data_IF_918335964690
#
_entry.id   IF_918335964690
#
_cell.length_a   1.000
_cell.length_b   1.000
_cell.length_c   1.000
_cell.angle_alpha   90.00
_cell.angle_beta   90.00
_cell.angle_gamma   90.00
#
_symmetry.space_group_name_H-M   'P 1'
#
loop_
_entity.id
_entity.type
_entity.pdbx_description
1 polymer ?
#
# COMPACT_ATOMS: atom_id res chain seq x y z
N UNK A 1 4.95 7.81 -14.71
CA UNK A 1 4.85 6.85 -14.18
C UNK A 1 4.20 7.19 -12.18
N UNK A 2 3.69 6.61 -11.56
CA UNK A 2 2.98 7.65 -10.67
C UNK A 2 3.88 7.02 -9.00
N UNK A 3 4.03 7.81 -8.06
CA UNK A 3 4.59 6.95 -7.29
C UNK A 3 2.76 7.44 -6.03
N UNK A 4 2.89 6.38 -5.60
CA UNK A 4 2.40 5.99 -4.47
C UNK A 4 2.74 6.02 -2.91
N UNK A 5 2.25 6.79 -2.05
CA UNK A 5 2.90 6.03 -0.56
C UNK A 5 1.27 5.98 0.25
N UNK A 6 1.45 4.54 0.68
CA UNK A 6 0.07 4.08 1.62
C UNK A 6 1.28 4.03 2.70
N UNK A 7 0.55 5.27 3.77
CA UNK A 7 1.25 5.14 4.94
C UNK A 7 -0.32 4.48 6.15
N UNK A 8 0.45 3.43 6.96
CA UNK A 8 -0.66 2.36 8.10
C UNK A 8 0.14 2.77 9.44
N UNK A 9 -0.68 2.37 9.95
CA UNK A 9 -0.22 2.87 11.73
C UNK A 9 -0.50 1.66 12.25
N UNK A 10 -1.38 0.79 12.50
CA UNK A 10 -1.93 -0.44 13.42
C UNK A 10 -2.11 -1.87 12.44
N UNK A 11 -1.99 -3.20 13.07
CA UNK A 11 -2.07 -4.09 12.65
C UNK A 11 -3.15 -4.26 11.75
N UNK A 12 -4.22 -4.03 12.11
CA UNK A 12 -5.60 -4.24 11.19
C UNK A 12 -5.65 -3.13 9.92
N UNK A 13 -4.52 -2.17 10.07
CA UNK A 13 -4.59 -1.27 8.52
C UNK A 13 -3.53 -2.07 7.88
N UNK A 14 -2.57 -2.70 8.05
CA UNK A 14 -1.95 -3.53 7.42
C UNK A 14 -2.71 -4.83 6.77
N UNK A 15 -3.31 -5.53 7.10
CA UNK A 15 -4.46 -6.21 6.69
C UNK A 15 -4.80 -5.93 5.73
N UNK A 16 -5.64 -4.79 5.70
CA UNK A 16 -7.00 -4.05 4.77
C UNK A 16 -6.01 -3.75 4.01
N UNK A 17 -4.61 -2.99 4.22
CA UNK A 17 -4.07 -2.21 3.09
C UNK A 17 -3.20 -3.28 1.85
N UNK A 18 -2.70 -4.79 2.43
CA UNK A 18 -2.54 -5.61 1.59
C UNK A 18 -3.12 -6.15 0.51
N UNK A 19 -4.67 -6.35 0.48
CA UNK A 19 -5.70 -6.59 -0.37
C UNK A 19 -5.87 -5.20 -1.51
N UNK A 20 -5.84 -3.97 -1.09
CA UNK A 20 -5.51 -2.31 -1.97
C UNK A 20 -4.42 -2.81 -2.55
N UNK A 21 -2.97 -3.05 -2.08
CA UNK A 21 -1.47 -3.39 -2.88
C UNK A 21 -1.83 -3.91 -3.86
N UNK A 22 -2.49 -5.69 -3.48
CA UNK A 22 -2.37 -6.41 -4.49
C UNK A 22 -3.06 -5.68 -5.57
N UNK A 23 -4.52 -5.45 -5.63
CA UNK A 23 -5.14 -4.32 -6.54
C UNK A 23 -4.40 -3.88 -7.16
N UNK A 24 -3.59 -2.96 -7.06
CA UNK A 24 -2.82 -1.82 -7.49
C UNK A 24 -1.42 -2.48 -8.29
N UNK A 25 -0.63 -3.52 -7.59
CA UNK A 25 -0.44 -4.45 -8.35
C UNK A 25 -0.40 -5.22 -9.61
N UNK A 26 -1.65 -5.73 -9.36
CA UNK A 26 -2.32 -6.50 -10.37
C UNK A 26 -2.93 -5.51 -11.62
N UNK A 27 -3.16 -4.43 -11.65
CA UNK A 27 -4.45 -3.49 -12.67
C UNK A 27 -3.43 -2.19 -12.97
N UNK A 28 -2.56 -1.97 -12.16
CA UNK A 28 -1.59 -0.69 -12.19
C UNK A 28 0.06 -0.96 -12.48
N UNK A 29 0.59 -1.39 -12.07
CA UNK A 29 1.83 -2.26 -11.93
C UNK A 29 3.08 -1.58 -13.38
N UNK A 30 1.96 -0.95 -14.63
CA UNK A 30 2.85 -0.64 -15.81
C UNK A 30 2.76 1.27 -15.69
N UNK A 31 1.98 1.64 -14.93
CA UNK A 31 2.07 3.05 -14.72
C UNK A 31 2.29 3.78 -13.32
N UNK A 32 1.71 2.56 -12.31
CA UNK A 32 2.11 2.71 -10.68
C UNK A 32 3.22 2.01 -10.05
N UNK A 33 4.01 2.85 -9.03
CA UNK A 33 4.77 2.04 -8.28
C UNK A 33 4.64 3.08 -6.30
N UNK A 34 3.74 1.57 -5.84
CA UNK A 34 3.43 1.61 -4.24
C UNK A 34 4.40 1.57 -2.99
N UNK A 35 4.76 2.42 -2.62
CA UNK A 35 5.75 2.45 -1.66
C UNK A 35 4.88 1.81 0.14
N UNK A 36 4.76 0.96 1.15
CA UNK A 36 4.23 1.07 2.00
C UNK A 36 4.98 1.66 3.05
N UNK A 37 4.59 2.45 4.03
CA UNK A 37 5.52 2.92 4.97
C UNK A 37 4.54 2.40 5.99
N UNK A 38 5.04 1.66 7.05
CA UNK A 38 4.45 1.71 8.52
C UNK A 38 4.83 2.52 9.53
N UNK A 39 4.11 2.90 9.81
CA UNK A 39 4.38 4.75 10.86
C UNK A 39 4.76 3.88 12.07
N UNK A 40 4.26 2.74 12.46
CA UNK A 40 4.43 2.05 13.85
C UNK A 40 3.61 2.61 14.93
N UNK A 41 2.46 2.24 14.87
CA UNK A 41 1.70 2.49 16.43
C UNK A 41 0.91 1.03 16.58
N UNK A 42 1.09 0.61 18.20
CA UNK A 42 0.45 -0.79 18.25
C UNK A 42 -1.37 -0.07 18.87
#
# INVERSE_FOLDING_TARGET
MIHLLTIVGARPQIIKAAAISRAFQTHFSTTMEEHLLHTGQH
#
